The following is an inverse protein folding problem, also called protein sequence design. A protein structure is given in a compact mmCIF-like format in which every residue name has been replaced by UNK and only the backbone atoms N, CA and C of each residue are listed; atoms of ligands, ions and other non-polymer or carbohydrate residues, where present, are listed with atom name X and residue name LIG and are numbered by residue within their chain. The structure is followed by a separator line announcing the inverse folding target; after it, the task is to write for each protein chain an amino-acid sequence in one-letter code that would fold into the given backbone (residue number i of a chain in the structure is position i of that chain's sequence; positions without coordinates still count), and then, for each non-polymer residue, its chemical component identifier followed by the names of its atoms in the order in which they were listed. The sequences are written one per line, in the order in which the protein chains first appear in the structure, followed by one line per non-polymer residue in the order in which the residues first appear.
data_IF_840123799428
#
_entry.id   IF_840123799428
#
_cell.length_a   1.000
_cell.length_b   1.000
_cell.length_c   1.000
_cell.angle_alpha   90.00
_cell.angle_beta   90.00
_cell.angle_gamma   90.00
#
_symmetry.space_group_name_H-M   'P 1'
#
loop_
_entity.id
_entity.type
_entity.pdbx_description
1 polymer ?
#
# COMPACT_ATOMS: atom_id res chain seq x y z
N UNK A 1 6.71 -8.43 -12.25
CA UNK A 1 7.45 -8.40 -11.01
C UNK A 1 7.74 -6.60 -10.98
N UNK A 2 6.44 -5.63 -10.98
CA UNK A 2 6.71 -3.71 -10.70
C UNK A 2 6.47 -3.20 -9.23
N UNK A 3 7.57 -3.18 -8.64
CA UNK A 3 8.01 -2.61 -7.33
C UNK A 3 6.78 -1.09 -7.78
N UNK A 4 6.30 -0.60 -7.28
CA UNK A 4 5.10 0.71 -6.99
C UNK A 4 5.14 1.45 -5.87
N UNK A 5 6.28 1.29 -4.92
CA UNK A 5 6.56 2.18 -3.66
C UNK A 5 7.10 1.36 -2.76
N UNK A 6 7.27 2.16 -1.68
CA UNK A 6 7.93 1.72 -0.08
C UNK A 6 7.44 2.79 0.77
N UNK A 7 6.22 2.17 1.66
CA UNK A 7 5.59 3.13 2.87
C UNK A 7 7.15 3.45 3.71
N UNK A 8 6.84 4.61 4.03
CA UNK A 8 8.30 5.20 4.42
C UNK A 8 8.53 4.38 5.97
N UNK A 9 7.73 4.04 6.64
CA UNK A 9 7.87 3.28 7.88
C UNK A 9 8.59 1.67 7.22
N UNK A 10 8.91 1.35 6.33
CA UNK A 10 9.40 -0.06 5.86
C UNK A 10 7.98 -0.99 5.75
N UNK A 11 6.83 -0.67 6.55
CA UNK A 11 5.72 -2.09 6.58
C UNK A 11 5.36 -2.08 5.12
N UNK A 12 5.31 -2.15 4.74
CA UNK A 12 4.21 -2.21 3.17
C UNK A 12 4.92 -1.99 1.67
N UNK A 13 4.99 -2.44 0.71
CA UNK A 13 4.49 -2.65 -0.66
C UNK A 13 5.02 -3.12 -1.82
N UNK A 14 4.31 -4.23 -2.07
CA UNK A 14 4.77 -4.68 -3.47
C UNK A 14 3.11 -4.32 -4.07
N UNK A 15 3.11 -3.71 -5.21
CA UNK A 15 1.51 -3.86 -6.21
C UNK A 15 2.20 -4.08 -7.08
N UNK A 16 1.78 -4.93 -7.69
CA UNK A 16 1.90 -5.65 -9.14
C UNK A 16 0.47 -5.36 -9.76
N UNK A 17 0.22 -5.12 -10.96
CA UNK A 17 -0.51 -5.07 -11.76
C UNK A 17 -0.63 -6.53 -12.55
N UNK A 18 -1.67 -7.05 -12.40
CA UNK A 18 -2.26 -8.82 -13.11
C UNK A 18 -2.89 -8.15 -13.96
N UNK A 19 -3.11 -7.72 -15.00
CA UNK A 19 -3.87 -7.41 -16.30
C UNK A 19 -5.07 -6.07 -15.46
N UNK A 20 -6.22 -6.25 -15.10
CA UNK A 20 -7.01 -5.33 -14.71
C UNK A 20 -7.04 -5.04 -13.12
N UNK A 21 -6.29 -6.33 -12.54
CA UNK A 21 -6.56 -6.58 -10.98
C UNK A 21 -4.84 -5.50 -10.13
N UNK A 22 -4.43 -4.89 -9.17
CA UNK A 22 -3.81 -4.76 -8.52
C UNK A 22 -3.53 -5.20 -7.05
N UNK A 23 -2.62 -5.68 -6.96
CA UNK A 23 -2.46 -6.79 -6.00
C UNK A 23 -1.28 -5.63 -4.99
N UNK A 24 -1.33 -6.43 -3.36
CA UNK A 24 -0.68 -4.97 -2.37
C UNK A 24 -0.64 -5.64 -1.41
N UNK A 25 0.59 -5.78 -1.26
CA UNK A 25 1.18 -6.99 0.16
C UNK A 25 1.37 -5.38 1.49
N UNK A 26 1.11 -5.58 2.22
CA UNK A 26 1.52 -5.11 3.40
C UNK A 26 2.39 -6.11 4.76
N UNK A 27 2.63 -5.39 6.01
CA UNK A 27 3.13 -5.81 7.51
C UNK A 27 2.10 -6.67 7.61
N UNK A 28 0.65 -6.54 7.77
CA UNK A 28 -0.38 -7.31 8.54
C UNK A 28 -0.92 -8.13 7.34
N UNK A 29 -0.57 -7.95 6.28
CA UNK A 29 -1.55 -8.30 5.09
C UNK A 29 -1.46 -8.41 3.92
N UNK A 30 -2.53 -8.95 2.48
CA UNK A 30 -2.17 -8.56 1.35
C UNK A 30 -3.92 -8.47 1.16
N UNK A 31 -3.67 -7.86 -0.06
CA UNK A 31 -5.11 -7.53 -0.85
C UNK A 31 -5.16 -7.55 -1.94
N UNK A 32 -6.21 -6.94 -3.08
CA UNK A 32 -6.20 -6.95 -4.52
C UNK A 32 -7.21 -5.75 -4.71
N UNK A 33 -7.45 -4.93 -5.49
CA UNK A 33 -7.94 -4.25 -6.33
C UNK A 33 -8.18 -3.77 -7.37
N UNK A 34 -9.48 -3.54 -7.94
CA UNK A 34 -9.47 -3.37 -9.60
C UNK A 34 -8.86 -1.60 -10.06
N UNK A 35 -8.57 -0.68 -9.08
CA UNK A 35 -7.59 0.53 -9.48
C UNK A 35 -6.53 0.46 -8.71
N UNK A 36 -5.82 1.27 -9.38
CA UNK A 36 -4.31 1.61 -8.42
C UNK A 36 -4.91 2.84 -7.35
N UNK A 37 -5.72 3.53 -7.43
CA UNK A 37 -5.85 4.61 -6.42
C UNK A 37 -6.41 3.60 -5.26
N UNK A 38 -7.34 2.39 -5.43
CA UNK A 38 -7.97 1.80 -4.29
C UNK A 38 -6.78 0.73 -3.59
N UNK A 39 -5.65 0.31 -4.52
CA UNK A 39 -4.82 -0.36 -4.29
C UNK A 39 -3.60 0.09 -3.41
N UNK A 40 -3.83 1.40 -3.73
CA UNK A 40 -2.89 2.68 -2.81
C UNK A 40 -3.64 2.74 -1.57
N UNK A 41 -5.09 2.90 -1.81
CA UNK A 41 -5.59 3.30 -0.42
C UNK A 41 -5.53 2.47 0.53
N UNK A 42 -6.25 1.03 0.18
CA UNK A 42 -6.53 -0.18 0.86
C UNK A 42 -4.79 -0.67 1.54
N UNK A 43 -3.91 -1.16 0.47
CA UNK A 43 -2.56 -1.10 1.21
C UNK A 43 -2.18 -0.41 2.54
N UNK A 44 -2.35 1.61 2.45
CA UNK A 44 -2.11 2.42 3.29
C UNK A 44 -2.97 1.90 4.71
N UNK A 45 -4.16 1.35 4.34
CA UNK A 45 -5.06 1.61 5.31
C UNK A 45 -4.99 0.36 6.60
N UNK A 46 -4.68 -1.08 5.50
CA UNK A 46 -4.11 -2.24 6.15
C UNK A 46 -2.69 -1.88 6.13
N UNK A 47 -1.90 -0.78 7.00
CA UNK A 47 -0.63 -1.24 6.92
C UNK A 47 -0.53 -1.09 8.75
N UNK A 48 -1.50 -0.25 9.11
CA UNK A 48 -1.63 -0.22 10.80
C UNK A 48 -2.74 -0.56 11.30
N UNK A 49 -2.71 -1.40 12.67
CA UNK A 49 -3.51 -1.58 13.53
C UNK A 49 -4.65 -0.94 13.89
N UNK A 50 -5.77 -1.36 14.71
CA UNK A 50 -6.37 -0.05 14.92
C UNK A 50 -5.84 0.50 15.93
N UNK A 51 -4.99 0.42 16.94
CA UNK A 51 -4.00 0.91 18.06
C UNK A 51 -3.43 2.29 17.38
N UNK A 52 -2.67 1.77 16.16
CA UNK A 52 -1.95 2.70 15.59
C UNK A 52 -2.60 3.87 14.38
N UNK A 53 -3.63 3.34 14.37
CA UNK A 53 -5.11 4.49 13.71
C UNK A 53 -5.45 5.54 14.19
N UNK A 54 -5.37 4.75 15.94
CA UNK A 54 -5.92 5.68 17.05
C UNK A 54 -4.92 6.87 17.64
N UNK A 55 -3.76 6.25 17.08
CA UNK A 55 -2.39 7.28 17.30
C UNK A 55 -2.21 8.31 16.30
N UNK A 56 -3.08 7.99 14.88
CA UNK A 56 -3.20 8.52 13.49
C UNK A 56 -2.21 8.43 12.88
N UNK A 57 -1.79 7.59 13.09
CA UNK A 57 -0.24 6.92 12.32
C UNK A 57 -0.53 6.89 10.57
N UNK A 58 -1.65 6.20 10.44
CA UNK A 58 -2.54 6.73 8.76
C UNK A 58 -2.58 7.66 8.29
N UNK A 59 -2.45 9.10 9.41
CA UNK A 59 -2.72 9.90 9.06
C UNK A 59 -1.66 10.74 8.76
N UNK A 60 -0.87 10.78 7.05
CA UNK A 60 0.59 11.00 6.87
C UNK A 60 0.63 11.14 5.55
N UNK A 61 0.97 12.53 4.88
CA UNK A 61 1.54 12.54 3.24
C UNK A 61 2.51 11.79 2.70
N UNK A 62 1.70 10.74 2.19
CA UNK A 62 2.96 9.23 1.64
C UNK A 62 2.98 10.05 0.64
N UNK A 63 4.25 10.06 0.16
CA UNK A 63 5.34 9.71 -1.20
C UNK A 63 5.12 8.48 -2.14
N UNK A 64 4.09 8.39 -3.13
CA UNK A 64 4.57 7.11 -3.95
C UNK A 64 5.38 7.39 -4.29
N UNK A 65 6.71 6.42 -4.22
CA UNK A 65 7.73 6.35 -5.27
C UNK A 65 7.09 5.51 -6.55
N UNK A 66 6.99 6.04 -7.38
CA UNK A 66 7.14 4.60 -9.04
C UNK A 66 7.89 4.38 -9.11
N UNK A 67 8.57 2.88 -8.73
CA UNK A 67 9.51 2.84 -9.33
C UNK A 67 9.26 2.25 -10.91
N UNK A 68 9.57 3.26 -11.88
CA UNK A 68 9.64 3.21 -13.04
C UNK A 68 10.74 2.15 -13.40
N UNK A 69 11.52 1.22 -13.87
CA UNK A 69 12.03 0.64 -15.14
C UNK A 69 10.93 -0.99 -15.39
#
# INVERSE_FOLDING_TARGET
MKIIGIHPSGRSIVIESQGTMYRYETSIGKGQESTLSRAKFSARYESFTATEKRQGMDVGSWKWREVYK
#
